data_IF_825773478681
#
_entry.id   IF_825773478681
#
_cell.length_a   1.000
_cell.length_b   1.000
_cell.length_c   1.000
_cell.angle_alpha   90.00
_cell.angle_beta   90.00
_cell.angle_gamma   90.00
#
_symmetry.space_group_name_H-M   'P 1'
#
loop_
_entity.id
_entity.type
_entity.pdbx_description
1 polymer ?
#
# COMPACT_ATOMS: atom_id res chain seq x y z
N UNK A 1 19.71 -6.41 -3.01
CA UNK A 1 17.94 -5.29 -2.38
C UNK A 1 17.51 -5.16 -4.09
N UNK A 2 16.40 -5.16 -4.65
CA UNK A 2 16.01 -5.41 -5.88
C UNK A 2 15.10 -3.92 -6.01
N UNK A 3 14.45 -3.61 -4.51
CA UNK A 3 13.78 -2.35 -4.48
C UNK A 3 13.88 -1.33 -4.47
N UNK A 4 15.04 -1.02 -4.38
CA UNK A 4 15.37 0.77 -4.45
C UNK A 4 15.10 0.98 -5.89
N UNK A 5 15.90 -0.18 -7.00
CA UNK A 5 16.13 0.19 -8.18
C UNK A 5 14.88 0.29 -8.97
N UNK A 6 13.41 -0.53 -8.40
CA UNK A 6 12.88 -0.53 -8.80
C UNK A 6 11.53 0.61 -8.58
N UNK A 7 11.88 1.59 -7.69
CA UNK A 7 11.59 2.55 -7.13
C UNK A 7 11.62 3.79 -8.16
N UNK A 8 13.17 3.60 -8.24
CA UNK A 8 13.88 4.78 -8.86
C UNK A 8 13.34 4.86 -10.28
N UNK A 9 13.03 3.54 -10.58
CA UNK A 9 12.63 3.53 -12.20
C UNK A 9 11.26 3.93 -12.28
N UNK A 10 10.62 3.71 -11.70
CA UNK A 10 9.22 3.75 -11.28
C UNK A 10 9.28 5.75 -11.26
N UNK A 11 10.05 6.35 -10.23
CA UNK A 11 10.27 7.98 -10.27
C UNK A 11 10.90 8.48 -11.69
N UNK A 12 11.19 7.61 -12.67
CA UNK A 12 11.39 8.28 -13.46
C UNK A 12 10.33 7.62 -14.98
N UNK A 13 9.84 6.89 -14.84
CA UNK A 13 8.69 6.53 -15.53
C UNK A 13 7.60 7.00 -15.22
N UNK A 14 6.94 7.25 -14.11
CA UNK A 14 5.52 7.47 -13.72
C UNK A 14 5.62 8.82 -12.71
N UNK A 15 4.35 9.42 -13.01
CA UNK A 15 4.27 11.16 -12.21
C UNK A 15 3.80 10.76 -11.10
N UNK A 16 4.51 11.42 -10.41
CA UNK A 16 4.12 11.25 -8.81
C UNK A 16 2.52 11.58 -8.41
N UNK A 17 2.03 11.00 -7.59
CA UNK A 17 0.91 10.97 -6.58
C UNK A 17 0.83 11.24 -5.22
N UNK A 18 -0.10 11.44 -4.85
CA UNK A 18 -0.24 11.85 -3.58
C UNK A 18 -0.67 10.67 -2.34
N UNK A 19 0.08 10.03 -2.21
CA UNK A 19 -0.04 8.71 -1.30
C UNK A 19 -0.42 8.90 0.42
N UNK A 20 -1.74 8.86 0.66
CA UNK A 20 -2.54 8.78 1.92
C UNK A 20 -1.27 8.20 2.84
N UNK A 21 -0.83 7.01 2.90
CA UNK A 21 0.02 6.01 3.62
C UNK A 21 -0.42 5.15 4.78
N UNK A 22 -1.75 5.52 4.63
CA UNK A 22 -2.45 4.70 5.48
C UNK A 22 -4.39 4.67 5.19
N UNK A 23 -4.28 4.12 3.69
CA UNK A 23 -5.28 4.40 3.12
C UNK A 23 -6.23 2.72 3.45
N UNK A 24 -6.92 2.85 4.41
CA UNK A 24 -7.41 1.54 5.10
C UNK A 24 -8.61 1.47 5.43
N UNK A 25 -10.10 0.95 5.51
CA UNK A 25 -10.85 0.85 5.95
C UNK A 25 -11.38 2.04 6.99
N UNK A 26 -10.67 1.72 8.00
CA UNK A 26 -11.60 2.89 9.42
C UNK A 26 -10.52 4.08 9.06
N UNK A 27 -10.79 4.50 8.07
CA UNK A 27 -9.91 6.15 7.05
C UNK A 27 -10.63 6.33 6.09
N UNK A 28 -12.01 5.58 5.79
CA UNK A 28 -12.37 5.88 4.19
C UNK A 28 -14.27 6.13 5.65
N UNK A 29 -14.74 7.22 5.32
CA UNK A 29 -15.98 7.64 5.63
C UNK A 29 -17.05 7.59 4.79
N UNK A 30 -18.20 7.45 4.19
CA UNK A 30 -19.41 8.01 3.56
C UNK A 30 -20.34 8.75 3.97
N UNK A 31 -21.24 9.31 2.93
CA UNK A 31 -22.48 10.06 3.63
C UNK A 31 -23.54 8.83 2.71
N UNK A 32 -22.97 7.61 2.22
CA UNK A 32 -24.05 6.98 1.48
C UNK A 32 -24.15 6.67 -0.29
N UNK A 33 -23.35 8.02 -0.70
CA UNK A 33 -23.28 8.51 -1.55
C UNK A 33 -21.58 8.24 -2.52
N UNK A 34 -20.87 8.86 -1.18
CA UNK A 34 -19.33 9.21 -1.76
C UNK A 34 -18.84 8.97 -0.87
N UNK A 35 -17.59 7.98 -1.10
CA UNK A 35 -16.52 7.95 -0.21
C UNK A 35 -15.45 8.72 -0.25
N UNK A 36 -15.38 9.50 1.15
CA UNK A 36 -13.85 10.16 1.68
C UNK A 36 -13.12 9.73 2.17
N UNK A 37 -11.93 9.52 1.91
CA UNK A 37 -10.50 9.69 2.91
C UNK A 37 -10.68 10.84 3.66
N UNK A 38 -9.75 10.38 4.96
CA UNK A 38 -9.99 10.99 6.38
C UNK A 38 -8.27 10.82 6.34
N UNK A 39 -8.17 11.28 7.99
CA UNK A 39 -6.12 11.29 8.18
C UNK A 39 -5.39 11.02 7.31
N UNK A 40 -5.42 12.91 7.14
CA UNK A 40 -3.95 12.59 5.89
C UNK A 40 -2.31 12.74 6.56
N UNK A 41 -2.13 13.17 7.80
CA UNK A 41 -1.19 13.62 8.19
C UNK A 41 0.85 12.89 7.95
N UNK A 42 0.24 11.61 7.56
CA UNK A 42 1.28 10.78 6.74
C UNK A 42 1.23 10.71 5.51
N UNK A 43 0.72 11.77 4.98
CA UNK A 43 0.59 12.02 3.35
C UNK A 43 2.32 12.04 3.07
N UNK A 44 2.10 11.60 1.53
CA UNK A 44 3.74 12.36 0.64
C UNK A 44 3.43 11.97 -0.69
N UNK A 45 4.10 12.27 -1.55
CA UNK A 45 4.57 12.20 -3.29
C UNK A 45 5.11 10.97 -2.96
N UNK A 46 4.79 10.46 -4.32
CA UNK A 46 5.22 8.96 -4.86
C UNK A 46 4.75 8.19 -5.79
N UNK A 47 5.63 7.11 -6.61
CA UNK A 47 5.10 6.58 -8.45
C UNK A 47 4.51 5.74 -7.94
N UNK A 48 4.45 4.96 -6.60
CA UNK A 48 3.82 3.67 -6.31
C UNK A 48 2.38 3.97 -5.95
N UNK A 49 2.03 2.60 -5.86
CA UNK A 49 0.29 2.83 -5.30
C UNK A 49 0.08 1.65 -4.17
N UNK A 50 0.70 2.42 -3.02
CA UNK A 50 0.84 1.53 -1.71
C UNK A 50 -0.86 1.56 -1.27
N UNK A 51 -1.41 2.58 -1.08
CA UNK A 51 -2.80 3.30 -1.11
C UNK A 51 -3.89 2.21 -1.76
N UNK A 52 -3.46 1.44 -2.78
CA UNK A 52 -4.52 0.38 -3.54
C UNK A 52 -3.77 -0.77 -2.93
N UNK A 53 -2.52 -0.71 -2.59
CA UNK A 53 -1.98 -1.99 -2.32
C UNK A 53 -2.67 -2.39 -0.74
N UNK A 54 -2.88 -1.59 0.13
CA UNK A 54 -3.65 -1.51 1.64
C UNK A 54 -4.96 -1.83 1.51
N UNK A 55 -5.64 -0.91 0.37
CA UNK A 55 -7.28 -1.66 0.46
C UNK A 55 -7.17 -3.06 -0.36
N UNK A 56 -6.64 -3.50 -1.28
CA UNK A 56 -6.54 -4.86 -1.88
C UNK A 56 -6.03 -5.91 -0.63
N UNK A 57 -4.84 -5.33 -0.03
CA UNK A 57 -4.66 -5.88 1.07
C UNK A 57 -5.71 -6.49 2.17
N UNK A 58 -6.33 -5.67 2.69
CA UNK A 58 -7.60 -5.67 3.68
C UNK A 58 -8.84 -6.60 3.04
N UNK A 59 -9.37 -5.97 1.89
CA UNK A 59 -10.28 -6.68 1.19
C UNK A 59 -10.09 -8.25 1.17
N UNK A 60 -9.01 -8.25 0.70
CA UNK A 60 -8.29 -9.88 0.42
C UNK A 60 -8.71 -10.65 2.13
N UNK A 61 -8.16 -9.97 3.10
CA UNK A 61 -8.12 -10.46 4.43
C UNK A 61 -9.64 -10.26 4.98
N UNK A 62 -10.48 -9.58 4.37
CA UNK A 62 -12.13 -9.92 4.65
C UNK A 62 -12.39 -11.00 3.89
N UNK A 63 -11.56 -11.75 3.04
CA UNK A 63 -12.26 -12.52 1.80
C UNK A 63 -12.84 -12.25 0.42
N UNK A 64 -12.47 -10.99 0.35
CA UNK A 64 -12.80 -10.66 -1.04
C UNK A 64 -11.40 -10.88 -1.73
N UNK A 65 -12.31 -10.73 -3.23
CA UNK A 65 -10.69 -11.26 -4.72
C UNK A 65 -10.45 -10.05 -4.75
N UNK A 66 -8.76 -9.86 -4.76
CA UNK A 66 -7.72 -8.50 -5.38
C UNK A 66 -8.35 -8.01 -6.88
N UNK A 67 -8.87 -8.89 -7.98
CA UNK A 67 -8.80 -8.83 -9.36
C UNK A 67 -10.10 -7.82 -9.20
N UNK A 68 -10.79 -8.00 -9.05
CA UNK A 68 -12.08 -7.21 -9.20
C UNK A 68 -11.63 -5.24 -8.54
N UNK A 69 -11.00 -5.32 -7.52
CA UNK A 69 -10.63 -3.81 -7.46
C UNK A 69 -9.37 -3.30 -7.94
N UNK A 70 -8.48 -4.02 -8.61
CA UNK A 70 -7.80 -3.55 -9.21
C UNK A 70 -7.97 -3.62 -10.93
N UNK A 71 -9.10 -4.24 -11.08
CA UNK A 71 -9.35 -4.03 -12.88
C UNK A 71 -10.31 -2.51 -12.63
N UNK A 72 -11.25 -2.26 -11.77
CA UNK A 72 -11.81 -0.94 -11.42
C UNK A 72 -10.96 0.42 -11.16
N UNK A 73 -9.98 0.16 -10.97
CA UNK A 73 -8.38 0.86 -10.66
C UNK A 73 -7.94 1.43 -12.10
N UNK A 74 -8.05 0.30 -12.70
CA UNK A 74 -7.41 -0.12 -14.60
C UNK A 74 -8.34 0.62 -15.48
N UNK A 75 -10.04 0.46 -15.21
CA UNK A 75 -10.45 0.99 -16.12
C UNK A 75 -11.02 2.27 -15.88
N UNK A 76 -10.79 3.17 -14.38
CA UNK A 76 -10.65 4.49 -13.93
C UNK A 76 -9.75 5.01 -14.52
N UNK A 77 -8.52 4.72 -14.54
CA UNK A 77 -7.05 5.40 -15.03
C UNK A 77 -6.68 5.12 -16.55
N UNK A 78 -7.16 4.04 -17.17
CA UNK A 78 -6.28 3.94 -18.29
C UNK A 78 -5.05 3.29 -18.05
N UNK A 79 -4.57 2.99 -16.92
CA UNK A 79 -3.02 2.73 -17.31
C UNK A 79 -3.13 1.48 -17.48
N UNK A 80 -2.22 1.06 -17.99
CA UNK A 80 -1.55 -0.12 -18.19
C UNK A 80 -1.20 -1.18 -17.03
N UNK A 81 -1.89 -2.32 -17.28
CA UNK A 81 -1.67 -3.64 -16.24
C UNK A 81 -0.28 -4.07 -15.55
N UNK A 82 0.53 -3.59 -16.44
CA UNK A 82 1.78 -4.24 -15.99
C UNK A 82 2.74 -3.05 -14.89
N UNK A 83 2.34 -1.65 -15.68
CA UNK A 83 2.31 -0.90 -14.96
C UNK A 83 2.49 -0.36 -13.34
N UNK A 84 0.70 -0.50 -13.31
CA UNK A 84 0.04 -1.05 -11.78
C UNK A 84 0.89 -2.40 -10.95
N UNK A 85 0.64 -3.56 -11.36
CA UNK A 85 1.21 -4.94 -11.49
C UNK A 85 2.49 -3.95 -10.61
N UNK A 86 3.41 -3.38 -11.11
CA UNK A 86 4.90 -3.05 -10.59
C UNK A 86 4.63 -2.08 -9.62
N UNK A 87 3.75 -0.77 -9.39
CA UNK A 87 3.57 -0.32 -8.90
C UNK A 87 2.60 -0.35 -7.33
N UNK A 88 2.02 -1.54 -7.71
CA UNK A 88 1.08 -2.42 -6.63
C UNK A 88 2.39 -2.95 -5.41
N UNK A 89 3.40 -3.88 -6.45
CA UNK A 89 4.53 -4.39 -5.40
C UNK A 89 5.47 -3.98 -4.57
N UNK A 90 5.91 -2.62 -5.71
CA UNK A 90 6.40 -1.51 -4.83
C UNK A 90 6.00 -0.89 -3.62
N UNK A 91 4.82 -0.77 -4.09
CA UNK A 91 3.82 -0.23 -3.09
C UNK A 91 3.67 -0.49 -1.29
N UNK A 92 3.49 -1.87 -1.77
CA UNK A 92 3.37 -3.18 -0.67
C UNK A 92 4.85 -2.82 0.16
N UNK A 93 5.94 -3.16 -0.69
CA UNK A 93 7.24 -2.90 0.16
C UNK A 93 7.60 -1.30 0.84
N UNK A 94 7.47 -0.35 0.43
CA UNK A 94 7.26 0.81 0.60
C UNK A 94 6.15 0.99 2.24
N UNK A 95 5.14 0.27 2.22
CA UNK A 95 4.08 0.20 3.19
C UNK A 95 4.56 -0.39 4.25
N UNK A 96 5.16 -1.56 4.34
CA UNK A 96 5.15 -2.80 5.05
C UNK A 96 6.63 -1.85 5.22
N UNK A 97 7.42 -1.40 4.92
CA UNK A 97 8.92 -1.16 5.42
C UNK A 97 8.48 -0.01 6.54
N UNK A 98 7.43 0.83 6.05
CA UNK A 98 7.50 2.03 6.53
C UNK A 98 6.61 1.71 8.20
N UNK A 99 5.50 0.76 7.99
CA UNK A 99 5.09 0.11 8.82
C UNK A 99 5.91 -0.73 10.30
N UNK A 100 6.81 -1.19 9.55
CA UNK A 100 7.52 -2.27 10.67
C UNK A 100 8.72 -1.18 11.01
N UNK A 101 9.26 -0.05 10.25
CA UNK A 101 10.00 1.05 11.12
C UNK A 101 8.79 1.57 12.26
N UNK A 102 7.59 1.80 12.11
CA UNK A 102 7.02 2.31 13.18
C UNK A 102 6.69 1.45 14.34
N UNK A 103 6.42 0.17 14.19
CA UNK A 103 6.50 -0.67 14.70
C UNK A 103 7.79 -0.92 15.98
N UNK A 104 8.64 -1.01 15.07
CA UNK A 104 10.13 -0.77 15.76
C UNK A 104 10.36 0.30 17.01
N UNK A 105 10.04 1.58 15.61
CA UNK A 105 10.46 2.56 16.50
C UNK A 105 9.05 2.83 18.05
N UNK A 106 7.92 3.04 17.76
CA UNK A 106 6.98 3.43 18.39
C UNK A 106 6.03 2.58 18.96
N UNK A 107 4.99 1.95 17.69
CA UNK A 107 4.68 0.78 18.05
C UNK A 107 4.34 -0.08 19.03
N UNK A 108 5.57 -0.87 19.61
CA UNK A 108 5.97 -1.66 20.52
C UNK A 108 5.81 -1.26 22.26
N UNK A 109 5.67 0.27 21.91
CA UNK A 109 5.43 0.67 23.40
C UNK A 109 4.28 1.39 23.35
N UNK A 110 3.59 2.14 22.31
CA UNK A 110 2.20 2.31 22.21
C UNK A 110 1.28 1.38 21.80
N UNK A 111 1.46 0.27 21.29
CA UNK A 111 0.58 -0.85 20.88
C UNK A 111 1.65 -1.91 21.21
N UNK A 112 1.39 -2.65 22.38
CA UNK A 112 2.59 -3.46 23.10
C UNK A 112 1.78 -4.77 22.02
N UNK A 113 1.07 -5.06 21.58
CA UNK A 113 0.39 -6.40 20.65
C UNK A 113 0.92 -6.40 19.11
N UNK A 114 1.70 -4.82 18.85
CA UNK A 114 1.76 -4.64 17.26
C UNK A 114 3.11 -5.71 17.25
N UNK A 115 3.72 -5.66 18.28
CA UNK A 115 5.08 -6.75 18.35
C UNK A 115 4.59 -8.62 17.34
N UNK A 116 3.42 -8.92 17.53
CA UNK A 116 3.18 -9.93 17.06
C UNK A 116 2.41 -9.94 15.09
N UNK A 117 2.77 -8.27 14.84
CA UNK A 117 2.58 -7.97 13.69
C UNK A 117 3.83 -8.35 12.58
N UNK A 118 4.95 -7.99 13.20
CA UNK A 118 6.36 -8.22 12.72
C UNK A 118 6.77 -9.39 11.96
N UNK A 119 5.89 -10.15 12.37
CA UNK A 119 6.63 -11.85 11.64
C UNK A 119 5.80 -11.74 10.51
N UNK A 120 4.10 -11.79 10.50
CA UNK A 120 3.64 -11.50 9.20
C UNK A 120 3.56 -10.46 8.23
N UNK A 121 4.08 -9.20 8.57
CA UNK A 121 4.86 -8.48 7.50
C UNK A 121 6.31 -8.68 7.07
N UNK A 122 6.74 -9.09 7.75
CA UNK A 122 8.33 -9.32 7.28
C UNK A 122 8.01 -10.91 6.30
N UNK A 123 7.43 -11.73 6.23
CA UNK A 123 6.88 -12.75 5.50
C UNK A 123 6.17 -12.39 4.18
N UNK A 124 4.99 -11.06 4.43
CA UNK A 124 4.73 -10.52 3.21
C UNK A 124 5.71 -9.63 2.03
N UNK A 125 6.65 -9.08 3.15
CA UNK A 125 7.71 -8.19 2.93
C UNK A 125 8.82 -9.06 1.87
N UNK A 126 9.11 -10.59 2.52
CA UNK A 126 9.88 -10.95 1.68
C UNK A 126 9.31 -11.70 0.00
N UNK A 127 8.07 -12.19 0.44
CA UNK A 127 6.87 -12.75 -0.81
C UNK A 127 7.03 -11.57 -1.70
N UNK A 128 6.88 -9.72 -1.11
CA UNK A 128 6.59 -9.05 -2.36
C UNK A 128 7.80 -8.56 -2.94
N UNK A 129 9.09 -8.99 -2.56
CA UNK A 129 10.58 -8.63 -2.33
C UNK A 129 10.90 -9.88 -3.96
N UNK A 130 10.40 -11.05 -3.63
CA UNK A 130 10.41 -12.03 -5.18
C UNK A 130 9.75 -11.91 -5.91
N UNK A 131 9.00 -11.01 -5.90
CA UNK A 131 7.94 -10.85 -7.23
C UNK A 131 8.79 -9.72 -7.77
N UNK A 132 9.56 -8.81 -7.30
CA UNK A 132 10.34 -8.01 -8.28
C UNK A 132 11.26 -8.41 -9.04
#
# INVERSE_FOLDING_TARGET
>A
MKAVPALDDLHRQSPLAVIHSDFVPKNLVTDGTRWTAVDWPLSYCAPHLSDLYTLVRDAVAYGHQSEPIVARYLDATGAGKDLVSRQLTVGGICFITIALGWIVEEGHRTVPESKDWIGPLLAELADLTDEL
#
